data_IF_863843768085
#
_entry.id   IF_863843768085
#
_cell.length_a   1.000
_cell.length_b   1.000
_cell.length_c   1.000
_cell.angle_alpha   90.00
_cell.angle_beta   90.00
_cell.angle_gamma   90.00
#
_symmetry.space_group_name_H-M   'P 1'
#
loop_
_entity.id
_entity.type
_entity.pdbx_description
1 polymer ?
#
# COMPACT_ATOMS: atom_id res chain seq x y z
N UNK A 1 6.85 15.80 -13.63
CA UNK A 1 7.34 15.43 -12.75
C UNK A 1 7.64 13.82 -12.50
N UNK A 2 8.58 13.23 -12.17
CA UNK A 2 9.69 11.84 -11.94
C UNK A 2 7.90 11.11 -11.88
N UNK A 3 8.16 9.45 -11.96
CA UNK A 3 7.02 9.20 -11.05
C UNK A 3 7.18 8.81 -10.00
N UNK A 4 6.34 8.69 -8.64
CA UNK A 4 6.44 8.64 -7.53
C UNK A 4 7.30 7.11 -6.82
N UNK A 5 7.68 6.65 -5.89
CA UNK A 5 8.42 5.95 -5.69
C UNK A 5 7.79 5.51 -3.73
N UNK A 6 8.03 4.11 -3.19
CA UNK A 6 8.40 3.97 -1.96
C UNK A 6 9.19 4.46 -1.48
N UNK A 7 10.44 4.70 -1.56
CA UNK A 7 11.17 5.88 -1.30
C UNK A 7 11.30 7.33 -0.53
N UNK A 8 10.51 8.30 -1.64
CA UNK A 8 10.19 9.29 -1.73
C UNK A 8 8.42 9.67 -1.24
N UNK A 9 7.96 8.74 -1.49
CA UNK A 9 6.63 9.14 -1.10
C UNK A 9 5.81 8.94 -0.65
N UNK A 10 5.49 7.49 -0.05
CA UNK A 10 5.15 6.82 0.87
C UNK A 10 4.37 7.36 2.00
N UNK A 11 5.49 8.16 3.06
CA UNK A 11 5.23 9.12 4.05
C UNK A 11 4.04 10.13 4.11
N UNK A 12 4.10 10.60 2.62
CA UNK A 12 3.21 12.05 2.20
C UNK A 12 2.31 11.43 2.17
N UNK A 13 1.82 10.07 1.20
CA UNK A 13 0.66 9.03 1.25
C UNK A 13 -0.09 9.01 2.28
N UNK A 14 0.42 8.29 3.39
CA UNK A 14 0.37 7.52 4.50
C UNK A 14 -0.19 9.38 5.39
N UNK A 15 0.48 9.88 5.36
CA UNK A 15 -0.17 11.42 6.07
C UNK A 15 -1.38 11.96 5.49
N UNK A 16 -1.21 12.07 4.35
CA UNK A 16 -2.28 12.24 3.64
C UNK A 16 -4.02 11.12 3.82
N UNK A 17 -3.45 10.33 4.02
CA UNK A 17 -4.62 9.15 4.19
C UNK A 17 -5.40 9.40 5.53
N UNK A 18 -4.14 9.40 6.78
CA UNK A 18 -4.78 9.81 7.77
C UNK A 18 -5.40 11.16 7.89
N UNK A 19 -4.90 11.97 7.22
CA UNK A 19 -5.44 13.96 7.56
C UNK A 19 -7.06 13.33 6.52
N UNK A 20 -7.24 12.40 5.73
CA UNK A 20 -8.67 12.33 5.53
C UNK A 20 -9.67 11.23 6.63
N UNK A 21 -9.09 11.32 7.64
CA UNK A 21 -9.67 10.12 8.87
C UNK A 21 -9.74 9.12 8.61
N UNK A 22 -8.75 8.46 7.76
CA UNK A 22 -8.41 7.04 7.96
C UNK A 22 -7.43 7.17 8.78
N UNK A 23 -7.50 5.70 10.19
CA UNK A 23 -6.61 5.63 10.97
C UNK A 23 -5.99 4.47 9.87
N UNK A 24 -4.50 4.55 10.10
CA UNK A 24 -3.25 3.76 9.64
C UNK A 24 -2.54 3.12 10.57
N UNK A 25 -2.35 2.26 10.55
CA UNK A 25 -1.20 1.31 10.98
C UNK A 25 -0.04 0.69 10.03
N UNK A 26 0.83 1.33 10.38
CA UNK A 26 1.71 0.75 8.90
C UNK A 26 3.35 0.03 9.74
N UNK A 27 3.38 -1.00 9.47
CA UNK A 27 4.50 -1.72 9.39
C UNK A 27 5.72 -1.94 8.40
N UNK A 28 6.75 -1.33 8.36
CA UNK A 28 7.72 -0.80 7.22
C UNK A 28 9.03 -1.83 7.61
N UNK A 29 9.51 -2.80 6.84
CA UNK A 29 10.66 -3.44 7.12
C UNK A 29 11.28 -3.77 5.62
N UNK A 30 12.41 -2.65 5.56
CA UNK A 30 12.85 -2.21 4.41
C UNK A 30 13.97 -3.25 4.01
N UNK A 31 14.25 -4.19 5.06
CA UNK A 31 14.92 -5.53 5.00
C UNK A 31 16.77 -5.17 4.81
N UNK A 32 17.54 -6.03 4.88
CA UNK A 32 19.28 -5.47 5.19
C UNK A 32 19.39 -4.07 4.10
N UNK A 33 19.60 -3.20 4.92
CA UNK A 33 19.67 -1.94 4.72
C UNK A 33 19.21 -0.61 5.00
N UNK A 34 17.62 -1.22 5.49
CA UNK A 34 17.20 -0.14 6.23
C UNK A 34 16.28 0.48 5.66
N UNK A 35 16.42 1.12 4.02
CA UNK A 35 16.48 2.07 3.32
C UNK A 35 15.58 1.25 1.84
N UNK A 36 14.01 1.83 1.62
CA UNK A 36 13.68 1.74 0.01
C UNK A 36 14.61 2.34 -0.52
N UNK A 37 15.38 3.15 -0.49
CA UNK A 37 16.31 3.74 -1.64
C UNK A 37 16.67 2.64 -2.28
N UNK A 38 17.07 1.38 -1.70
CA UNK A 38 17.85 0.03 -2.28
C UNK A 38 17.23 -0.71 -3.37
N UNK A 39 15.90 -0.37 -3.29
CA UNK A 39 15.07 -1.07 -4.44
C UNK A 39 15.12 -1.28 -5.81
N UNK A 40 15.27 -1.50 -6.14
CA UNK A 40 15.35 -1.82 -7.81
C UNK A 40 13.99 -0.40 -8.55
N UNK A 41 14.30 0.80 -8.74
CA UNK A 41 13.56 1.82 -9.76
C UNK A 41 12.02 1.39 -9.64
N UNK A 42 11.87 0.16 -10.73
CA UNK A 42 10.74 -0.22 -11.22
C UNK A 42 9.85 -1.21 -10.08
N UNK A 43 10.65 -1.70 -9.26
CA UNK A 43 9.70 -2.08 -8.25
C UNK A 43 9.44 -1.24 -6.95
N UNK A 44 10.28 -0.23 -7.17
CA UNK A 44 9.68 0.58 -6.07
C UNK A 44 8.78 1.65 -6.45
N UNK A 45 8.53 2.36 -8.06
CA UNK A 45 7.62 2.66 -7.91
C UNK A 45 5.82 1.80 -7.96
N UNK A 46 6.37 0.64 -8.47
CA UNK A 46 4.85 -0.38 -8.27
C UNK A 46 4.71 -0.45 -7.33
N UNK A 47 5.06 -0.94 -6.04
CA UNK A 47 4.93 -0.65 -4.65
C UNK A 47 4.33 0.10 -4.67
N UNK A 48 4.61 1.03 -4.25
CA UNK A 48 3.96 2.62 -4.12
C UNK A 48 2.44 2.84 -5.02
N UNK A 49 2.57 2.32 -6.33
CA UNK A 49 1.46 2.23 -6.66
C UNK A 49 0.03 1.22 -6.54
N UNK A 50 1.04 -0.04 -6.10
CA UNK A 50 0.43 -1.11 -5.51
C UNK A 50 -0.69 -0.29 -4.13
N UNK A 51 0.18 0.55 -3.26
CA UNK A 51 -0.27 0.89 -1.70
C UNK A 51 -1.19 2.04 -1.74
N UNK A 52 -0.81 3.09 -2.98
CA UNK A 52 -2.00 4.10 -3.27
C UNK A 52 -3.20 3.49 -3.75
N UNK A 53 -3.49 2.21 -4.63
CA UNK A 53 -4.01 1.95 -5.39
C UNK A 53 -5.40 1.16 -3.79
N UNK A 54 -4.36 0.55 -3.39
CA UNK A 54 -5.01 0.03 -2.00
C UNK A 54 -5.58 0.85 -0.99
N UNK A 55 -4.97 1.93 -0.82
CA UNK A 55 -5.53 3.15 0.51
C UNK A 55 -6.52 3.63 -0.77
N UNK A 56 -6.86 3.89 -1.81
CA UNK A 56 -8.43 4.18 -2.43
C UNK A 56 -9.06 3.49 -2.53
N UNK A 57 -8.79 2.20 -2.56
CA UNK A 57 -10.26 0.93 -2.26
C UNK A 57 -10.75 0.92 -1.21
N UNK A 58 -9.88 1.16 0.20
CA UNK A 58 -10.01 1.23 1.18
C UNK A 58 -10.48 2.18 2.15
N UNK A 59 -10.43 3.50 1.35
CA UNK A 59 -10.84 4.65 1.42
C UNK A 59 -12.52 4.68 0.85
N UNK A 60 -12.46 4.14 -0.30
CA UNK A 60 -13.93 3.79 -1.00
C UNK A 60 -15.08 3.17 -0.45
N UNK A 61 -14.37 1.90 -0.52
CA UNK A 61 -15.43 0.60 0.20
C UNK A 61 -14.75 0.03 1.37
N UNK A 62 -14.02 0.68 2.25
CA UNK A 62 -13.94 -0.27 3.78
C UNK A 62 -14.10 0.69 4.48
N UNK A 63 -14.65 -0.39 5.48
CA UNK A 63 -14.46 0.50 6.66
C UNK A 63 -13.85 0.20 7.99
N UNK A 64 -13.39 1.70 8.68
CA UNK A 64 -12.45 0.97 10.02
C UNK A 64 -10.89 1.67 9.91
N UNK A 65 -10.11 0.99 10.37
CA UNK A 65 -8.63 1.09 10.30
C UNK A 65 -8.55 0.43 9.15
N UNK A 66 -6.85 1.02 8.54
CA UNK A 66 -6.01 0.27 7.54
C UNK A 66 -5.37 -0.38 8.00
N UNK A 67 -4.21 -1.74 8.16
CA UNK A 67 -2.87 -2.18 8.69
C UNK A 67 -2.88 -2.18 7.40
N UNK A 68 -1.41 -1.77 7.17
CA UNK A 68 -0.07 -1.79 6.26
C UNK A 68 0.87 -2.42 6.48
N UNK A 69 1.40 -3.91 5.96
CA UNK A 69 2.74 -3.90 6.07
C UNK A 69 3.66 -4.65 4.79
N UNK A 70 4.55 -3.78 4.92
CA UNK A 70 5.61 -3.83 3.82
C UNK A 70 6.83 -4.45 4.33
N UNK A 71 7.32 -5.44 3.25
CA UNK A 71 8.66 -6.18 3.69
C UNK A 71 9.62 -6.42 2.58
N UNK A 72 10.75 -6.39 2.76
CA UNK A 72 11.44 -7.30 1.91
C UNK A 72 11.92 -8.26 2.58
N UNK A 73 11.46 -9.34 2.17
CA UNK A 73 11.94 -11.09 2.45
C UNK A 73 13.09 -11.96 1.45
N UNK A 74 14.24 -11.88 2.49
CA UNK A 74 15.47 -13.07 1.47
C UNK A 74 16.21 -12.12 2.11
N UNK A 75 17.47 -13.36 1.90
CA UNK A 75 18.70 -13.05 2.80
C UNK A 75 19.84 -12.78 1.11
N UNK A 76 21.24 -12.22 1.44
CA UNK A 76 22.07 -12.08 0.54
C UNK A 76 22.66 -13.67 -0.12
N UNK A 77 23.04 -14.77 0.58
CA UNK A 77 23.11 -16.18 0.05
C UNK A 77 21.80 -16.91 0.36
N UNK A 78 20.30 -15.96 0.03
CA UNK A 78 19.44 -16.72 -0.30
C UNK A 78 18.41 -16.51 -1.37
N UNK A 79 17.20 -16.91 -1.38
CA UNK A 79 15.99 -16.88 -2.71
C UNK A 79 16.51 -15.58 -2.79
N UNK A 80 16.09 -15.11 -3.91
CA UNK A 80 16.09 -13.33 -4.74
C UNK A 80 14.86 -12.82 -3.56
N UNK A 81 15.92 -11.43 -3.14
CA UNK A 81 14.91 -10.72 -2.23
C UNK A 81 13.38 -10.65 -2.99
N UNK A 82 12.32 -10.62 -2.41
CA UNK A 82 11.10 -10.39 -2.50
C UNK A 82 10.63 -9.00 -1.65
N UNK A 83 9.76 -8.91 -2.44
CA UNK A 83 8.92 -7.10 -1.86
C UNK A 83 7.74 -7.90 -1.46
N UNK A 84 7.05 -7.78 -0.05
CA UNK A 84 5.71 -8.28 0.52
C UNK A 84 4.92 -6.81 0.73
N UNK A 85 3.75 -6.88 0.27
CA UNK A 85 2.61 -6.18 0.30
C UNK A 85 1.37 -6.61 0.88
N UNK A 86 1.36 -6.25 2.23
CA UNK A 86 -0.30 -6.80 3.07
C UNK A 86 -0.83 -5.41 3.59
N UNK A 87 -2.02 -5.31 2.65
CA UNK A 87 -3.14 -4.39 3.37
C UNK A 87 -4.29 -4.77 3.67
N UNK A 88 -5.12 -4.61 4.97
CA UNK A 88 -5.80 -5.26 5.26
C UNK A 88 -7.20 -4.01 6.16
N UNK A 89 -8.44 -4.24 5.59
CA UNK A 89 -9.33 -3.56 6.31
C UNK A 89 -10.61 -4.18 6.48
N UNK A 90 -11.60 -3.99 7.39
CA UNK A 90 -12.78 -4.17 7.36
C UNK A 90 -13.67 -3.74 6.01
N UNK A 91 -14.36 -4.43 5.72
CA UNK A 91 -15.34 -3.99 4.10
C UNK A 91 -16.36 -3.09 4.61
N UNK A 92 -16.49 -2.34 3.91
CA UNK A 92 -17.57 -1.23 3.86
C UNK A 92 -18.84 -1.75 3.90
N UNK A 93 -19.96 -1.08 4.02
CA UNK A 93 -21.06 -1.98 3.90
C UNK A 93 -21.22 -2.45 2.48
N UNK A 94 -21.58 -3.54 2.14
CA UNK A 94 -22.48 -3.91 0.62
C UNK A 94 -23.90 -2.78 0.06
N UNK A 95 -23.14 -2.02 -0.75
CA UNK A 95 -23.72 -1.15 -1.60
C UNK A 95 -24.88 -2.55 -2.29
N UNK A 96 -26.28 -2.53 -1.62
CA UNK A 96 -26.88 -3.27 -2.64
C UNK A 96 -27.32 -3.19 -3.27
N UNK A 97 -27.92 -4.36 -4.25
CA UNK A 97 -27.98 -4.37 -5.77
C UNK A 97 -28.32 -3.58 -6.58
N UNK A 98 -27.51 -2.94 -7.15
CA UNK A 98 -27.49 -1.81 -8.35
C UNK A 98 -28.79 -2.47 -9.19
N UNK A 99 -29.91 -2.25 -9.38
CA UNK A 99 -30.89 -2.64 -10.00
C UNK A 99 -29.89 -2.21 -11.59
N UNK A 100 -29.90 -3.45 -12.19
CA UNK A 100 -29.50 -3.21 -13.26
C UNK A 100 -30.42 -2.80 -14.72
N UNK A 101 -30.79 -1.35 -14.87
CA UNK A 101 -31.91 -1.03 -15.89
C UNK A 101 -31.39 -1.80 -17.01
N UNK A 102 -31.68 -2.54 -17.47
CA UNK A 102 -31.34 -3.27 -19.18
C UNK A 102 -32.92 -2.32 -20.17
N UNK A 103 -32.22 -1.39 -20.71
CA UNK A 103 -32.93 -0.57 -21.33
C UNK A 103 -32.69 -1.49 -22.73
#
# INVERSE_FOLDING_TARGET
APAPTLAADLGALLARTRAAGTAVTDHQDPGPGGDWAQLPTIASREAYRIVQQGLSNALRHGAGPVELRIAVRGAEDGPPRELEITMTNPPGPAAGPRARTTG
#
